data_IF_698094455060
#
_entry.id   IF_698094455060
#
_cell.length_a   1.000
_cell.length_b   1.000
_cell.length_c   1.000
_cell.angle_alpha   90.00
_cell.angle_beta   90.00
_cell.angle_gamma   90.00
#
_symmetry.space_group_name_H-M   'P 1'
#
loop_
_entity.id
_entity.type
_entity.pdbx_description
1 polymer ?
#
# COMPACT_ATOMS: atom_id res chain seq x y z
N UNK A 1 2.07 0.34 2.66
CA UNK A 1 1.23 0.98 2.24
C UNK A 1 0.70 2.28 2.75
N UNK A 2 0.53 3.14 1.86
CA UNK A 2 -0.08 4.85 2.57
C UNK A 2 -1.44 5.14 1.61
N UNK A 3 -2.57 4.92 2.55
CA UNK A 3 -4.07 5.40 2.03
C UNK A 3 -4.19 6.71 2.75
N UNK A 4 -3.94 7.78 1.83
CA UNK A 4 -4.76 8.94 2.42
C UNK A 4 -5.93 9.04 1.69
N UNK A 5 -7.36 10.16 2.27
CA UNK A 5 -8.45 10.37 2.14
C UNK A 5 -8.16 12.27 1.98
N UNK A 6 -8.71 12.33 0.73
CA UNK A 6 -8.79 13.73 0.23
C UNK A 6 -10.45 14.21 0.21
N UNK A 7 -10.61 15.49 1.11
CA UNK A 7 -12.10 15.81 0.99
C UNK A 7 -11.65 17.47 0.85
N UNK A 8 -12.43 18.02 0.22
CA UNK A 8 -12.62 19.35 -0.17
C UNK A 8 -13.97 20.32 0.12
N UNK A 9 -14.39 20.68 0.82
CA UNK A 9 -15.16 21.52 1.37
C UNK A 9 -15.42 22.82 0.87
N UNK A 10 -16.41 23.27 0.16
CA UNK A 10 -16.83 24.23 -0.92
C UNK A 10 -18.14 25.41 -0.51
N UNK A 11 -18.52 26.23 -0.57
CA UNK A 11 -19.06 26.63 -0.31
C UNK A 11 -19.52 27.99 -1.70
N UNK A 12 -20.11 28.26 -1.25
CA UNK A 12 -20.20 29.05 -2.86
C UNK A 12 -19.77 28.63 -3.84
N UNK A 13 -20.03 27.78 -4.91
CA UNK A 13 -19.57 27.96 -5.90
C UNK A 13 -18.13 27.25 -6.36
N UNK A 14 -17.56 26.25 -5.56
CA UNK A 14 -16.09 26.06 -6.20
C UNK A 14 -16.55 24.71 -5.45
N UNK A 15 -16.24 24.31 -7.31
CA UNK A 15 -17.00 22.28 -7.03
C UNK A 15 -15.79 21.66 -6.49
N UNK A 16 -16.24 20.79 -6.01
CA UNK A 16 -15.37 19.56 -4.73
C UNK A 16 -14.80 18.46 -5.91
N UNK A 17 -15.75 18.43 -6.77
CA UNK A 17 -15.60 16.90 -7.67
C UNK A 17 -14.68 17.74 -8.76
N UNK A 18 -14.57 18.48 -8.98
CA UNK A 18 -13.57 19.29 -10.34
C UNK A 18 -12.30 18.85 -10.04
N UNK A 19 -12.05 19.76 -8.72
CA UNK A 19 -10.89 19.58 -7.68
C UNK A 19 -10.66 18.40 -7.53
N UNK A 20 -11.28 17.16 -7.14
CA UNK A 20 -11.12 15.91 -7.41
C UNK A 20 -10.49 14.83 -8.21
N UNK A 21 -10.99 16.16 -9.40
CA UNK A 21 -10.72 15.49 -10.74
C UNK A 21 -9.49 15.61 -10.98
N UNK A 22 -8.81 17.12 -10.66
CA UNK A 22 -7.51 17.13 -10.86
C UNK A 22 -6.30 16.74 -10.10
N UNK A 23 -6.57 16.01 -8.88
CA UNK A 23 -6.14 15.33 -8.10
C UNK A 23 -6.17 13.93 -8.59
N UNK A 24 -7.02 13.66 -8.77
CA UNK A 24 -7.13 11.92 -9.37
C UNK A 24 -6.32 11.78 -10.88
N UNK A 25 -6.09 12.82 -11.49
CA UNK A 25 -5.27 13.05 -12.86
C UNK A 25 -3.74 12.93 -12.68
N UNK A 26 -3.42 14.15 -11.26
CA UNK A 26 -2.31 14.32 -10.65
C UNK A 26 -1.56 12.94 -10.58
N UNK A 27 -2.47 11.87 -9.40
CA UNK A 27 -2.51 10.56 -8.86
C UNK A 27 -1.41 9.73 -10.41
N UNK A 28 -2.65 9.79 -10.99
CA UNK A 28 -2.65 8.44 -12.47
C UNK A 28 -1.27 9.06 -12.90
N UNK A 29 -1.05 10.51 -13.40
CA UNK A 29 -0.34 10.95 -13.87
C UNK A 29 1.68 10.58 -13.09
N UNK A 30 1.52 10.37 -11.76
CA UNK A 30 2.64 10.04 -11.01
C UNK A 30 2.59 8.40 -11.12
N UNK A 31 1.48 7.52 -10.99
CA UNK A 31 1.41 6.33 -11.22
C UNK A 31 2.32 5.93 -12.14
N UNK A 32 1.96 6.26 -13.82
CA UNK A 32 2.86 6.13 -14.86
C UNK A 32 3.73 6.06 -14.76
N UNK A 33 4.61 7.15 -13.91
CA UNK A 33 5.88 7.65 -13.77
C UNK A 33 6.21 6.71 -12.71
N UNK A 34 5.54 6.14 -11.87
CA UNK A 34 6.33 4.97 -11.09
C UNK A 34 6.34 3.66 -11.88
N UNK A 35 5.53 3.31 -12.84
CA UNK A 35 5.71 2.30 -13.16
C UNK A 35 6.26 2.11 -14.77
N UNK A 36 6.94 3.32 -15.05
CA UNK A 36 8.70 3.79 -16.08
C UNK A 36 9.64 3.42 -15.37
N UNK A 37 9.43 3.58 -13.93
CA UNK A 37 10.40 3.49 -12.76
C UNK A 37 11.07 2.05 -12.45
N UNK A 38 11.39 1.22 -13.24
CA UNK A 38 11.28 0.03 -13.01
C UNK A 38 12.23 -0.42 -12.01
N UNK A 39 11.95 -1.30 -10.61
CA UNK A 39 13.43 -1.81 -10.32
C UNK A 39 14.15 -3.05 -10.87
N UNK A 40 15.50 -2.78 -10.00
CA UNK A 40 16.15 -3.74 -10.20
C UNK A 40 16.20 -5.45 -9.80
N UNK A 41 15.35 -5.17 -8.54
CA UNK A 41 15.21 -6.27 -8.09
C UNK A 41 14.40 -7.36 -8.94
N UNK A 42 14.79 -8.49 -8.87
CA UNK A 42 14.53 -9.11 -9.58
C UNK A 42 12.97 -10.53 -8.50
N UNK A 43 13.43 -10.01 -7.48
CA UNK A 43 12.35 -11.11 -6.40
C UNK A 43 10.67 -10.70 -6.99
N UNK A 44 10.80 -9.30 -6.85
CA UNK A 44 9.20 -8.38 -7.19
C UNK A 44 8.91 -9.11 -8.31
N UNK A 45 7.73 -9.69 -8.38
CA UNK A 45 6.29 -9.93 -9.39
C UNK A 45 6.00 -8.72 -9.84
N UNK A 46 5.50 -7.51 -9.48
CA UNK A 46 5.14 -6.11 -9.96
C UNK A 46 6.50 -5.38 -9.62
N UNK A 47 7.55 -5.09 -10.89
CA UNK A 47 8.98 -4.58 -10.50
C UNK A 47 8.56 -3.54 -10.43
N UNK A 48 8.21 -2.28 -9.65
CA UNK A 48 7.72 -0.94 -9.25
C UNK A 48 6.51 -0.69 -8.49
N UNK A 49 6.87 0.44 -7.82
CA UNK A 49 5.44 0.80 -6.93
C UNK A 49 4.36 1.26 -7.16
N UNK A 50 3.41 0.96 -6.96
CA UNK A 50 2.14 1.10 -7.75
C UNK A 50 1.51 2.42 -6.84
N UNK A 51 0.82 3.25 -7.62
CA UNK A 51 -0.77 4.53 -6.84
C UNK A 51 -1.86 3.77 -7.82
N UNK A 52 -2.68 4.38 -6.98
CA UNK A 52 -3.93 3.63 -7.37
C UNK A 52 -5.36 4.73 -6.51
N UNK A 53 -5.76 5.45 -7.22
CA UNK A 53 -7.20 5.64 -6.49
C UNK A 53 -8.38 4.55 -6.50
N UNK A 54 -8.40 4.63 -5.36
CA UNK A 54 -9.68 3.34 -5.07
C UNK A 54 -11.33 3.47 -5.12
N UNK A 55 -11.32 4.59 -4.21
CA UNK A 55 -12.60 5.45 -3.81
C UNK A 55 -13.05 6.63 -4.34
N UNK A 56 -13.93 6.99 -4.70
CA UNK A 56 -14.95 8.62 -5.31
C UNK A 56 -15.96 8.24 -4.25
N UNK A 57 -16.10 9.58 -3.76
CA UNK A 57 -17.27 10.14 -2.91
C UNK A 57 -17.74 12.10 -3.46
N UNK A 58 -18.62 12.33 -4.13
CA UNK A 58 -18.88 13.66 -4.19
C UNK A 58 -20.01 13.67 -5.04
N UNK A 59 -20.78 14.97 -4.58
CA UNK A 59 -21.82 15.75 -5.23
C UNK A 59 -23.55 14.97 -4.70
N UNK A 60 -24.61 14.91 -4.63
CA UNK A 60 -25.78 15.04 -4.01
C UNK A 60 -27.09 15.24 -5.44
N UNK A 61 -27.03 16.21 -6.17
CA UNK A 61 -27.80 16.13 -7.12
C UNK A 61 -27.37 17.14 -8.27
N UNK A 62 -27.95 16.98 -9.56
CA UNK A 62 -27.50 17.50 -10.88
C UNK A 62 -27.46 18.42 -11.23
N UNK A 63 -28.25 20.04 -10.01
CA UNK A 63 -28.33 20.68 -10.08
C UNK A 63 -28.04 21.27 -8.76
N UNK A 64 -26.87 20.92 -7.83
CA UNK A 64 -26.49 21.33 -7.25
C UNK A 64 -24.94 21.32 -7.37
N UNK A 65 -24.58 22.21 -7.20
CA UNK A 65 -22.37 22.11 -6.87
C UNK A 65 -22.38 21.77 -5.94
N UNK A 66 -21.42 20.51 -6.34
CA UNK A 66 -20.78 20.04 -5.13
C UNK A 66 -19.68 20.40 -3.91
N UNK A 67 -20.26 20.46 -2.46
CA UNK A 67 -19.62 21.00 -1.68
C UNK A 67 -18.70 20.19 -1.21
N UNK A 68 -18.56 19.25 -1.47
CA UNK A 68 -17.49 18.17 -1.29
C UNK A 68 -17.05 16.80 -1.73
N UNK A 69 -16.55 16.61 -1.79
CA UNK A 69 -15.71 15.59 -2.75
C UNK A 69 -14.76 14.63 -1.59
N UNK A 70 -14.70 13.35 -1.27
CA UNK A 70 -13.59 12.26 -1.22
C UNK A 70 -13.18 11.17 -2.10
N UNK A 71 -11.79 11.24 -1.84
CA UNK A 71 -11.18 10.44 -2.52
C UNK A 71 -10.59 9.30 -2.12
N UNK A 72 -10.31 8.52 -2.41
CA UNK A 72 -9.66 7.79 -1.45
C UNK A 72 -8.49 7.04 -2.59
N UNK A 73 -7.44 6.44 -1.64
CA UNK A 73 -6.01 6.51 -2.88
C UNK A 73 -4.74 5.73 -2.18
N UNK A 74 -4.29 4.97 -2.33
CA UNK A 74 -3.13 4.28 -1.57
C UNK A 74 -1.67 4.13 -2.82
N UNK A 75 -0.54 4.05 -2.05
CA UNK A 75 0.46 3.91 -2.69
C UNK A 75 1.23 2.71 -1.77
N UNK A 76 1.28 1.92 -2.63
CA UNK A 76 2.12 0.18 -2.61
C UNK A 76 3.85 0.50 -3.52
N UNK A 77 4.60 1.02 -1.87
CA UNK A 77 6.04 1.31 -2.53
C UNK A 77 6.98 -0.11 -2.47
N UNK A 78 7.81 -0.87 -3.02
CA UNK A 78 8.80 -1.56 -3.41
C UNK A 78 9.98 -0.98 -2.50
N UNK A 79 10.20 0.19 -1.98
CA UNK A 79 11.09 0.39 -1.08
C UNK A 79 10.55 1.06 0.09
N UNK A 80 11.12 0.78 1.70
CA UNK A 80 10.97 0.84 2.65
C UNK A 80 10.51 2.56 2.71
N UNK A 81 10.40 3.59 2.53
CA UNK A 81 10.18 4.48 2.16
C UNK A 81 9.24 5.73 0.94
N UNK A 82 9.16 4.45 -0.26
CA UNK A 82 9.00 5.22 -1.19
C UNK A 82 7.61 5.19 -1.16
N UNK A 83 6.67 4.49 -0.48
CA UNK A 83 5.11 5.33 -0.81
C UNK A 83 4.68 6.50 0.29
N UNK A 84 5.64 6.25 1.46
CA UNK A 84 5.59 8.00 1.88
C UNK A 84 6.09 9.04 1.35
N UNK A 85 7.06 8.58 0.66
CA UNK A 85 7.51 10.21 -0.44
C UNK A 85 6.66 10.06 -1.43
N UNK A 86 6.08 8.99 -1.92
CA UNK A 86 5.27 9.57 -3.08
C UNK A 86 3.32 10.21 -2.52
N UNK A 87 3.21 9.48 -1.60
CA UNK A 87 1.89 10.34 -0.58
C UNK A 87 2.04 11.81 -0.30
N UNK A 88 3.26 11.69 0.41
CA UNK A 88 4.09 13.00 0.86
C UNK A 88 3.85 14.10 -0.09
N UNK A 89 4.38 13.88 -1.43
CA UNK A 89 4.79 14.56 -2.14
C UNK A 89 3.32 15.25 -2.97
N UNK A 90 2.18 13.94 -3.09
CA UNK A 90 0.96 14.62 -3.52
C UNK A 90 0.19 15.26 -2.42
N UNK A 91 0.36 14.90 -1.40
CA UNK A 91 -0.21 16.26 -0.12
C UNK A 91 0.37 17.76 -0.16
N UNK A 92 1.76 17.63 -0.52
CA UNK A 92 2.68 19.05 -1.15
C UNK A 92 1.73 19.77 -2.14
N UNK A 93 1.97 18.52 -2.97
CA UNK A 93 1.36 19.30 -4.69
C UNK A 93 0.04 20.19 -4.41
N UNK A 94 -0.93 19.16 -3.97
CA UNK A 94 -2.69 19.61 -3.71
C UNK A 94 -2.37 20.83 -2.66
N UNK A 95 -1.75 20.73 -1.91
CA UNK A 95 -1.31 22.34 -0.73
C UNK A 95 -0.97 23.61 -1.61
N UNK A 96 -0.07 23.30 -2.71
CA UNK A 96 0.55 24.00 -3.07
C UNK A 96 -0.19 24.77 -4.63
N UNK A 97 -0.82 23.58 -5.49
CA UNK A 97 -1.67 24.11 -6.49
C UNK A 97 -2.85 24.01 -6.58
N UNK A 98 -3.54 23.42 -5.74
CA UNK A 98 -5.21 23.34 -5.72
C UNK A 98 -6.03 24.02 -4.58
N UNK A 99 -5.15 23.68 -3.02
CA UNK A 99 -6.11 24.54 -2.32
C UNK A 99 -6.25 25.97 -2.68
N UNK A 100 -4.74 27.00 -2.95
CA UNK A 100 -4.79 28.38 -3.05
C UNK A 100 -5.56 28.67 -4.40
N UNK A 101 -5.90 27.89 -5.49
CA UNK A 101 -7.04 28.12 -6.23
C UNK A 101 -8.37 27.96 -5.54
N UNK A 102 -8.63 27.00 -4.58
CA UNK A 102 -9.76 27.26 -4.72
C UNK A 102 -10.38 28.09 -3.37
N UNK A 103 -8.93 28.73 -2.74
CA UNK A 103 -9.36 29.80 -1.67
C UNK A 103 -9.63 30.88 -2.53
N UNK A 104 -9.39 31.29 -3.55
CA UNK A 104 -9.26 32.17 -4.54
C UNK A 104 -10.80 32.61 -4.77
N UNK A 105 -11.46 31.37 -5.04
CA UNK A 105 -12.56 31.66 -5.34
C UNK A 105 -13.31 31.78 -3.81
N UNK A 106 -13.22 31.05 -2.91
CA UNK A 106 -13.85 31.19 -1.27
C UNK A 106 -12.89 30.89 -0.75
N UNK A 107 -12.32 31.94 0.23
CA UNK A 107 -11.40 31.54 1.58
C UNK A 107 -11.95 30.40 2.15
N UNK A 108 -12.85 29.70 2.72
CA UNK A 108 -13.49 28.86 3.66
C UNK A 108 -13.30 27.31 3.12
N UNK A 109 -12.51 27.05 1.55
CA UNK A 109 -12.79 26.12 1.10
C UNK A 109 -11.27 25.63 1.79
N UNK A 110 -11.08 24.52 1.29
CA UNK A 110 -9.84 23.91 1.79
C UNK A 110 -9.53 22.17 1.43
N UNK A 111 -8.59 21.91 1.80
CA UNK A 111 -8.17 20.77 1.47
C UNK A 111 -7.74 19.69 2.64
N UNK A 112 -8.17 18.66 3.25
CA UNK A 112 -7.80 17.99 4.25
C UNK A 112 -7.11 16.97 3.97
N UNK A 113 -6.10 16.04 4.01
CA UNK A 113 -5.56 14.45 4.38
C UNK A 113 -5.62 13.83 5.42
N UNK A 114 -6.52 12.77 5.31
CA UNK A 114 -6.21 11.63 6.55
C UNK A 114 -5.75 10.59 6.14
N UNK A 115 -4.65 10.25 6.82
CA UNK A 115 -3.66 9.42 6.37
C UNK A 115 -4.97 7.68 7.09
N UNK A 116 -5.20 6.63 6.68
CA UNK A 116 -6.13 5.70 6.84
C UNK A 116 -5.02 4.63 7.25
N UNK A 117 -4.09 4.26 6.48
CA UNK A 117 -3.08 3.41 6.93
C UNK A 117 -1.50 4.26 6.45
N UNK A 118 -0.56 3.09 7.24
CA UNK A 118 0.96 3.23 6.95
C UNK A 118 1.59 2.36 7.49
N UNK A 119 2.17 1.40 6.41
CA UNK A 119 2.80 0.18 6.83
C UNK A 119 4.04 0.48 6.07
N UNK A 120 5.20 0.33 6.60
CA UNK A 120 6.72 0.83 6.39
C UNK A 120 6.61 -1.12 5.07
N UNK A 121 7.47 -0.71 4.02
CA UNK A 121 7.60 -1.96 3.59
C UNK A 121 8.42 -3.33 4.41
N UNK A 122 8.38 -4.58 4.00
CA UNK A 122 9.00 -5.72 5.08
C UNK A 122 10.21 -5.82 3.57
N UNK A 123 11.45 -5.35 4.41
CA UNK A 123 12.76 -5.98 3.28
C UNK A 123 13.49 -6.47 4.08
N UNK A 124 13.21 -7.58 4.80
CA UNK A 124 14.55 -8.25 5.42
C UNK A 124 15.27 -9.15 4.06
N UNK A 125 16.39 -8.64 4.69
CA UNK A 125 17.51 -9.20 4.09
C UNK A 125 17.80 -10.97 3.33
N UNK A 126 17.85 -11.26 1.83
CA UNK A 126 17.84 -12.78 2.05
C UNK A 126 18.75 -13.88 2.27
N UNK A 127 19.68 -13.16 3.36
CA UNK A 127 20.57 -13.81 4.04
C UNK A 127 20.67 -13.76 5.50
N UNK A 128 19.34 -12.93 5.59
CA UNK A 128 19.24 -12.75 7.04
C UNK A 128 18.92 -14.29 7.87
N UNK A 129 19.50 -14.23 8.95
CA UNK A 129 19.50 -15.40 10.22
C UNK A 129 17.59 -16.51 9.77
N UNK A 130 17.02 -15.34 9.85
CA UNK A 130 15.14 -15.96 10.46
C UNK A 130 15.10 -16.18 8.84
N UNK A 131 15.21 -15.68 7.61
CA UNK A 131 15.02 -16.45 6.16
C UNK A 131 16.07 -17.84 6.50
N UNK A 132 17.12 -17.97 6.60
CA UNK A 132 17.58 -18.93 6.13
C UNK A 132 16.97 -20.48 7.04
N UNK A 133 16.77 -19.60 8.39
CA UNK A 133 15.56 -21.18 9.24
C UNK A 133 14.47 -21.00 8.57
N UNK A 134 13.77 -20.21 8.26
CA UNK A 134 12.63 -20.23 7.56
C UNK A 134 12.73 -21.14 6.49
N UNK A 135 13.44 -21.57 5.27
CA UNK A 135 13.93 -21.81 4.17
C UNK A 135 14.00 -23.41 4.82
N UNK A 136 15.02 -23.10 5.49
CA UNK A 136 15.78 -25.04 6.50
C UNK A 136 14.31 -25.75 7.09
N UNK A 137 13.76 -24.92 7.83
CA UNK A 137 12.15 -25.36 7.95
C UNK A 137 11.48 -25.81 7.53
N UNK A 138 11.36 -25.13 6.12
CA UNK A 138 10.34 -25.36 5.12
C UNK A 138 10.79 -26.26 4.54
N UNK A 139 11.78 -26.73 4.21
CA UNK A 139 12.40 -27.61 2.94
C UNK A 139 12.30 -27.21 1.73
N UNK A 140 13.01 -25.36 1.63
CA UNK A 140 13.11 -24.90 0.71
C UNK A 140 14.14 -24.10 0.49
N UNK A 141 14.96 -23.52 -0.79
CA UNK A 141 16.26 -22.89 -1.43
C UNK A 141 15.58 -21.34 -1.47
N UNK A 142 14.31 -21.26 -1.90
CA UNK A 142 13.56 -20.21 -2.67
C UNK A 142 13.01 -19.00 -2.00
N UNK A 143 12.74 -18.05 -2.32
CA UNK A 143 11.72 -17.21 -1.31
C UNK A 143 11.44 -16.19 -2.55
N UNK A 144 10.70 -14.91 -2.54
CA UNK A 144 10.35 -13.97 -3.42
C UNK A 144 9.73 -12.83 -2.55
N UNK A 145 9.65 -11.43 -3.08
CA UNK A 145 8.51 -10.68 -2.28
C UNK A 145 7.87 -10.28 -2.71
N UNK A 146 6.86 -10.06 -2.61
CA UNK A 146 5.48 -9.59 -3.03
C UNK A 146 4.43 -7.89 -2.91
N UNK A 147 3.95 -7.75 -3.41
CA UNK A 147 3.67 -6.18 -3.99
C UNK A 147 2.45 -6.22 -2.34
N UNK A 148 2.52 -6.69 -1.49
CA UNK A 148 1.22 -6.80 -0.34
C UNK A 148 1.65 -5.79 0.62
N UNK A 149 0.98 -5.60 1.50
CA UNK A 149 0.93 -4.69 3.23
C UNK A 149 0.93 -6.22 3.77
N UNK A 150 1.92 -5.94 5.14
CA UNK A 150 2.10 -6.68 5.83
C UNK A 150 2.04 -6.46 7.40
N UNK A 151 1.70 -6.54 8.47
CA UNK A 151 2.07 -6.17 9.42
C UNK A 151 3.12 -6.79 10.18
N UNK A 152 3.88 -7.91 9.35
CA UNK A 152 5.35 -8.30 10.37
C UNK A 152 6.11 -7.25 9.86
N UNK A 153 5.99 -6.11 8.66
CA UNK A 153 7.21 -4.73 8.81
C UNK A 153 7.25 -4.33 9.98
N UNK A 154 5.92 -4.15 11.01
CA UNK A 154 5.79 -3.28 12.76
C UNK A 154 6.70 -3.84 13.19
N UNK A 155 6.70 -5.33 13.38
CA UNK A 155 7.67 -5.81 14.04
C UNK A 155 8.98 -5.66 13.82
N UNK A 156 9.59 -5.56 12.34
CA UNK A 156 10.61 -5.03 12.10
C UNK A 156 10.81 -3.63 12.72
N UNK A 157 10.38 -2.59 12.19
CA UNK A 157 10.46 -1.16 12.14
C UNK A 157 10.38 -0.95 14.01
N UNK A 158 9.57 -1.20 14.44
CA UNK A 158 8.96 -0.84 16.03
C UNK A 158 9.85 -1.48 16.89
N UNK A 159 9.91 -3.02 16.74
CA UNK A 159 10.72 -3.56 17.85
C UNK A 159 11.95 -4.06 17.54
N UNK A 160 12.30 -3.94 16.57
CA UNK A 160 14.28 -4.40 15.76
C UNK A 160 13.93 -6.15 15.41
N UNK A 161 12.80 -6.35 15.26
CA UNK A 161 12.56 -8.15 15.24
C UNK A 161 12.48 -8.46 13.98
N UNK A 162 13.70 -9.28 13.37
CA UNK A 162 13.40 -9.56 11.74
C UNK A 162 12.40 -10.62 11.58
N UNK A 163 11.58 -10.38 10.54
CA UNK A 163 10.60 -11.02 10.52
C UNK A 163 10.43 -11.75 8.87
N UNK A 164 9.56 -12.85 8.72
CA UNK A 164 10.07 -13.06 7.18
C UNK A 164 8.39 -13.69 7.56
N UNK A 165 7.60 -14.05 5.98
CA UNK A 165 6.29 -13.80 6.22
C UNK A 165 6.63 -15.68 5.21
N UNK A 166 5.70 -16.70 5.90
CA UNK A 166 5.59 -18.04 5.70
C UNK A 166 4.26 -18.43 5.80
N UNK A 167 3.34 -19.06 4.77
CA UNK A 167 2.13 -19.85 4.91
C UNK A 167 1.72 -20.29 3.61
N UNK A 168 0.61 -21.43 3.74
CA UNK A 168 0.28 -22.45 2.84
C UNK A 168 -0.10 -21.89 1.45
N UNK A 169 -0.34 -22.62 0.55
CA UNK A 169 -0.87 -22.54 -0.69
C UNK A 169 0.24 -20.87 -1.99
N UNK A 170 -0.71 -21.02 -2.54
CA UNK A 170 0.33 -19.85 -3.54
C UNK A 170 -0.18 -18.51 -4.11
N UNK A 171 0.64 -17.40 -4.13
CA UNK A 171 -0.36 -16.20 -4.55
C UNK A 171 -0.93 -16.18 -5.55
N UNK A 172 -0.72 -16.91 -6.43
CA UNK A 172 -1.69 -16.78 -7.60
C UNK A 172 -3.45 -17.07 -7.12
N UNK A 173 -3.69 -17.72 -5.91
CA UNK A 173 -4.93 -18.27 -5.55
C UNK A 173 -5.12 -17.39 -4.42
N UNK A 174 -4.78 -15.84 -4.07
CA UNK A 174 -4.85 -14.99 -3.12
C UNK A 174 -5.81 -14.12 -3.92
N UNK A 175 -6.77 -13.82 -2.74
CA UNK A 175 -7.65 -12.35 -3.84
C UNK A 175 -8.22 -12.81 -5.09
N UNK A 176 -8.73 -13.95 -5.20
CA UNK A 176 -9.31 -14.52 -6.42
C UNK A 176 -10.79 -15.13 -5.76
N UNK A 177 -12.07 -14.60 -6.62
CA UNK A 177 -13.07 -15.76 -6.24
C UNK A 177 -12.94 -16.88 -6.36
N UNK A 178 -13.50 -17.30 -5.23
CA UNK A 178 -13.40 -18.66 -4.55
C UNK A 178 -12.20 -19.11 -4.41
N UNK A 179 -11.12 -18.24 -3.82
CA UNK A 179 -9.88 -18.44 -2.81
C UNK A 179 -9.74 -19.95 -2.76
N UNK A 180 -8.30 -20.39 -2.17
CA UNK A 180 -8.74 -21.90 -1.76
C UNK A 180 -6.84 -22.16 -1.33
N UNK A 181 -7.01 -22.61 -0.55
CA UNK A 181 -5.81 -23.22 -0.10
C UNK A 181 -5.56 -25.59 -0.40
N UNK A 182 -4.77 -25.75 -1.06
CA UNK A 182 -4.76 -27.17 -0.87
C UNK A 182 -4.47 -27.93 0.22
N UNK A 183 -5.10 -28.78 0.23
CA UNK A 183 -5.17 -29.59 1.50
C UNK A 183 -3.43 -30.18 1.97
N UNK A 184 -2.77 -30.65 0.78
CA UNK A 184 -1.31 -31.01 0.59
C UNK A 184 -0.59 -29.96 1.22
N UNK A 185 -0.92 -28.31 0.92
CA UNK A 185 -0.04 -27.00 1.52
C UNK A 185 -0.47 -26.89 2.70
N UNK A 186 -1.90 -27.07 3.37
CA UNK A 186 -2.03 -27.29 4.88
C UNK A 186 -1.09 -28.74 5.37
N UNK A 187 -1.13 -29.96 5.13
CA UNK A 187 0.02 -30.67 5.48
C UNK A 187 1.68 -30.16 5.27
N UNK A 188 1.90 -29.36 4.54
CA UNK A 188 3.16 -28.77 4.49
C UNK A 188 3.54 -27.95 5.27
N UNK A 189 2.81 -27.03 5.70
CA UNK A 189 2.45 -26.14 6.87
C UNK A 189 2.37 -26.32 8.03
N UNK A 190 1.68 -27.49 8.50
CA UNK A 190 1.63 -28.05 9.77
C UNK A 190 2.81 -29.23 10.45
N UNK A 191 3.62 -29.54 8.86
CA UNK A 191 5.31 -30.46 9.10
C UNK A 191 6.00 -29.07 9.65
N UNK A 192 5.85 -27.79 9.04
CA UNK A 192 6.92 -26.92 9.35
C UNK A 192 6.65 -26.23 10.98
N UNK A 193 5.22 -26.33 11.09
CA UNK A 193 5.09 -25.74 12.71
C UNK A 193 6.19 -27.01 13.21
N UNK A 194 5.49 -27.68 13.36
CA UNK A 194 6.63 -28.87 14.20
C UNK A 194 7.38 -29.03 14.11
N UNK A 195 8.40 -28.69 13.01
CA UNK A 195 10.07 -29.12 12.94
C UNK A 195 10.35 -27.25 13.67
N UNK A 196 9.39 -26.79 13.07
CA UNK A 196 9.83 -24.94 14.01
C UNK A 196 9.95 -25.62 16.12
N UNK A 197 8.34 -26.06 16.40
CA UNK A 197 8.48 -26.10 17.40
C UNK A 197 9.57 -26.62 18.15
N UNK A 198 9.76 -28.25 17.43
CA UNK A 198 11.09 -28.88 17.72
C UNK A 198 12.65 -28.17 17.39
N UNK A 199 12.96 -27.51 16.80
CA UNK A 199 13.63 -25.73 17.03
C UNK A 199 13.91 -25.32 18.20
N UNK A 200 12.53 -25.00 18.72
CA UNK A 200 12.76 -24.13 19.26
C UNK A 200 12.49 -24.54 20.74
N UNK A 201 12.98 -26.03 21.13
CA UNK A 201 12.40 -26.54 22.07
C UNK A 201 13.99 -27.08 22.35
N UNK A 202 14.79 -26.85 21.13
CA UNK A 202 16.25 -27.29 21.45
C UNK A 202 17.39 -26.01 21.60
N UNK A 203 16.93 -24.86 21.96
CA UNK A 203 17.77 -23.91 22.37
C UNK A 203 17.12 -23.14 23.21
#
# INVERSE_FOLDING_TARGET
VSAPRFAAXXXXGVNAIEYAAELITEIRRRAVKLAAARSTDSLYDVPHSTLLTSIVHGGAALNIVPDTCTVEFECRGIGITESREVTDAIVAWAKAELEPAMKAKNAECGITFEEILDYPALDTAADAAIVTLAKSLAGRNDHAKVAFGTEASLFTSMADVPAVVIGPGAIAQAHTPDEFVEMAELEKCAGFVERLIAHCKKG
#
